data_IF_495962014976
#
_entry.id   IF_495962014976
#
_cell.length_a   1.000
_cell.length_b   1.000
_cell.length_c   1.000
_cell.angle_alpha   90.00
_cell.angle_beta   90.00
_cell.angle_gamma   90.00
#
_symmetry.space_group_name_H-M   'P 1'
#
loop_
_entity.id
_entity.type
_entity.pdbx_description
1 polymer ?
#
# COMPACT_ATOMS: atom_id res chain seq x y z
N UNK A 1 -36.80 -0.68 -10.44
CA UNK A 1 -36.06 -1.73 -11.14
C UNK A 1 -34.71 -1.37 -11.46
N UNK A 2 -33.59 -1.99 -11.07
CA UNK A 2 -31.93 -1.82 -11.26
C UNK A 2 -31.96 -1.38 -12.18
N UNK A 3 -30.67 -0.28 -12.13
CA UNK A 3 -29.05 -0.58 -12.73
C UNK A 3 -28.39 0.36 -11.99
N UNK A 4 -27.84 0.68 -11.12
CA UNK A 4 -27.06 1.15 -10.34
C UNK A 4 -25.26 0.66 -11.21
N UNK A 5 -24.99 1.58 -12.43
CA UNK A 5 -23.63 1.35 -12.67
C UNK A 5 -23.05 1.71 -11.66
N UNK A 6 -22.06 0.99 -11.07
CA UNK A 6 -20.90 1.04 -10.60
C UNK A 6 -19.98 0.44 -11.51
N UNK A 7 -19.25 1.12 -12.46
CA UNK A 7 -18.36 0.53 -13.89
C UNK A 7 -17.59 1.77 -14.41
N UNK A 8 -17.09 2.14 -13.27
CA UNK A 8 -16.04 3.48 -14.01
C UNK A 8 -15.19 4.09 -13.02
N UNK A 9 -14.46 2.78 -11.93
CA UNK A 9 -13.68 3.23 -11.34
C UNK A 9 -12.54 2.93 -11.68
N UNK A 10 -12.53 2.25 -12.93
CA UNK A 10 -11.15 2.11 -13.72
C UNK A 10 -10.59 3.44 -14.80
N UNK A 11 -10.83 4.31 -14.41
CA UNK A 11 -10.34 5.73 -15.21
C UNK A 11 -9.23 6.60 -13.63
N UNK A 12 -9.25 6.39 -12.65
CA UNK A 12 -7.79 6.80 -11.96
C UNK A 12 -6.50 6.51 -12.56
N UNK A 13 -6.40 7.21 -13.81
CA UNK A 13 -5.05 7.35 -14.42
C UNK A 13 -4.30 7.52 -13.19
N UNK A 14 -3.08 6.61 -12.72
CA UNK A 14 -1.91 7.05 -12.26
C UNK A 14 -1.16 7.87 -12.70
N UNK A 15 -1.11 8.87 -14.02
CA UNK A 15 -0.18 9.49 -14.31
C UNK A 15 0.02 10.46 -14.08
N UNK A 16 0.16 11.20 -12.69
CA UNK A 16 0.55 12.26 -11.81
C UNK A 16 1.45 11.82 -10.52
N UNK A 17 1.54 10.15 -10.28
CA UNK A 17 2.38 9.63 -8.78
C UNK A 17 3.65 9.26 -10.09
N UNK A 18 4.40 10.89 -9.59
CA UNK A 18 6.37 10.33 -9.87
C UNK A 18 6.59 9.55 -11.04
N UNK A 19 7.30 9.95 -12.21
CA UNK A 19 8.18 9.16 -13.09
C UNK A 19 8.94 8.11 -12.77
N UNK A 20 9.18 7.77 -11.45
CA UNK A 20 10.06 6.70 -11.00
C UNK A 20 9.83 5.92 -10.24
N UNK A 21 8.27 5.89 -9.91
CA UNK A 21 7.84 4.35 -8.99
C UNK A 21 6.89 3.65 -10.32
N UNK A 22 7.91 2.39 -10.94
CA UNK A 22 7.24 1.53 -11.51
C UNK A 22 6.27 0.58 -10.62
N UNK A 23 5.01 0.51 -10.84
CA UNK A 23 3.95 -0.12 -9.63
C UNK A 23 3.75 -1.17 -10.53
N UNK A 24 4.51 -2.26 -9.76
CA UNK A 24 3.81 -3.86 -10.45
C UNK A 24 2.80 -4.39 -9.61
N UNK A 25 1.44 -4.66 -10.00
CA UNK A 25 1.03 -5.38 -9.27
C UNK A 25 1.09 -6.97 -9.15
N UNK A 26 1.67 -7.32 -7.65
CA UNK A 26 2.23 -8.64 -7.71
C UNK A 26 1.33 -9.60 -7.25
N UNK A 27 0.06 -9.05 -6.28
CA UNK A 27 -0.67 -9.93 -5.70
C UNK A 27 -1.94 -10.44 -6.73
N UNK A 28 -2.37 -11.89 -6.47
CA UNK A 28 -3.63 -12.29 -7.30
C UNK A 28 -4.72 -12.10 -6.33
N UNK A 29 -5.91 -11.54 -6.65
CA UNK A 29 -7.31 -11.93 -5.94
C UNK A 29 -7.78 -12.50 -5.12
N UNK A 30 -7.03 -13.46 -5.02
CA UNK A 30 -6.67 -14.40 -4.25
C UNK A 30 -6.24 -13.95 -2.51
N UNK A 31 -4.56 -13.12 -2.89
CA UNK A 31 -3.73 -12.97 -1.93
C UNK A 31 -4.50 -11.80 -1.62
N UNK A 32 -5.20 -10.89 -2.28
CA UNK A 32 -5.82 -9.88 -2.09
C UNK A 32 -7.00 -10.06 -0.59
N UNK A 33 -7.88 -11.49 -0.97
CA UNK A 33 -8.94 -11.58 0.27
C UNK A 33 -8.28 -11.82 1.25
N UNK A 34 -6.91 -12.63 1.05
CA UNK A 34 -6.63 -13.32 2.50
C UNK A 34 -6.11 -12.10 2.95
N UNK A 35 -5.22 -11.03 2.80
CA UNK A 35 -5.34 -10.14 3.47
C UNK A 35 -5.99 -8.89 4.28
N UNK A 36 -7.19 -8.96 3.31
CA UNK A 36 -8.19 -8.35 4.01
C UNK A 36 -8.97 -9.11 4.89
N UNK A 37 -8.76 -10.67 5.24
CA UNK A 37 -9.18 -11.09 6.37
C UNK A 37 -8.31 -11.43 7.78
N UNK A 38 -6.92 -10.98 7.75
CA UNK A 38 -5.84 -10.64 8.32
C UNK A 38 -6.09 -9.51 9.55
N UNK A 39 -5.70 -10.39 11.01
CA UNK A 39 -6.49 -9.39 11.74
C UNK A 39 -5.33 -8.57 12.08
N UNK A 40 -5.51 -6.96 12.11
CA UNK A 40 -4.55 -5.97 12.33
C UNK A 40 -4.14 -5.70 14.18
N UNK A 41 -2.85 -5.57 14.38
CA UNK A 41 -2.40 -5.46 15.76
C UNK A 41 -3.04 -4.47 16.16
N UNK A 42 -3.15 -4.27 17.25
CA UNK A 42 -4.08 -2.86 18.42
C UNK A 42 -3.19 -1.53 18.03
N UNK A 43 -1.80 -2.18 17.87
CA UNK A 43 -0.54 -1.06 17.72
C UNK A 43 -0.57 -0.99 16.27
N UNK A 44 -0.67 0.34 15.47
CA UNK A 44 0.35 0.29 13.81
C UNK A 44 1.12 1.10 14.24
N UNK A 45 2.47 0.60 14.00
CA UNK A 45 4.02 1.89 13.61
C UNK A 45 3.54 2.16 11.98
N UNK A 46 3.57 3.71 12.04
CA UNK A 46 3.32 4.59 11.14
C UNK A 46 4.42 4.87 10.39
N UNK A 47 5.15 4.61 9.13
CA UNK A 47 5.81 5.19 8.36
C UNK A 47 5.31 6.23 7.16
N UNK A 48 5.57 7.63 7.76
CA UNK A 48 5.50 8.82 7.16
C UNK A 48 5.81 8.61 5.02
N UNK A 49 5.03 8.98 4.22
CA UNK A 49 5.94 9.15 3.28
C UNK A 49 5.57 10.34 2.42
N UNK A 50 6.07 11.23 1.65
CA UNK A 50 5.93 12.10 0.88
C UNK A 50 5.37 11.45 -0.85
N UNK A 51 4.23 12.62 -0.58
CA UNK A 51 3.73 12.49 -2.54
C UNK A 51 3.48 11.04 -2.68
N UNK A 52 2.92 10.15 -1.92
CA UNK A 52 2.67 9.11 -2.56
C UNK A 52 1.19 8.06 -1.71
N UNK A 53 0.30 7.51 -2.37
CA UNK A 53 -0.96 6.57 -1.29
C UNK A 53 -0.60 5.51 -1.87
N UNK A 54 -0.74 5.13 -0.97
CA UNK A 54 -0.58 3.19 -1.54
C UNK A 54 -2.16 2.40 -1.48
N UNK A 55 -2.32 1.90 -2.66
CA UNK A 55 -3.22 0.87 -2.41
C UNK A 55 -3.04 -0.35 -1.98
N UNK A 56 -3.76 -1.39 -1.76
CA UNK A 56 -3.81 -2.63 -1.55
C UNK A 56 -3.63 -3.73 -2.72
N UNK A 57 -2.68 -4.38 -2.52
CA UNK A 57 -1.80 -5.30 -3.62
C UNK A 57 -1.23 -4.61 -4.71
N UNK A 58 -0.33 -3.36 -4.29
CA UNK A 58 0.72 -2.62 -4.72
C UNK A 58 2.18 -2.58 -3.72
N UNK A 59 3.19 -2.92 -4.51
CA UNK A 59 4.38 -3.23 -4.04
C UNK A 59 5.30 -2.15 -4.69
N UNK A 60 6.15 -1.61 -3.57
CA UNK A 60 7.22 -0.40 -4.26
C UNK A 60 8.69 -0.55 -3.39
N UNK A 61 9.52 -0.38 -3.89
CA UNK A 61 10.55 -0.49 -3.55
C UNK A 61 11.15 0.78 -2.93
N UNK A 62 11.27 0.82 -1.78
CA UNK A 62 11.47 2.28 -0.92
C UNK A 62 13.08 2.18 -0.22
N UNK A 63 13.96 3.40 -0.40
CA UNK A 63 14.55 3.34 0.27
C UNK A 63 14.68 4.61 1.77
N UNK A 64 14.85 3.87 2.85
CA UNK A 64 14.76 4.86 4.26
C UNK A 64 16.10 5.13 4.72
N UNK A 65 16.24 6.57 4.66
CA UNK A 65 17.55 7.19 4.78
C UNK A 65 17.54 8.15 6.25
N UNK A 66 15.97 8.61 6.60
CA UNK A 66 15.97 8.98 8.00
C UNK A 66 15.85 8.32 9.19
N UNK A 67 17.28 8.45 10.23
CA UNK A 67 17.34 7.35 11.63
C UNK A 67 15.97 7.45 12.29
N UNK A 68 14.96 7.98 12.02
CA UNK A 68 13.67 7.47 12.88
C UNK A 68 13.06 6.48 11.72
N UNK A 69 12.73 6.99 10.29
CA UNK A 69 12.35 5.90 10.30
C UNK A 69 12.84 4.38 10.06
N UNK A 70 14.61 4.22 9.98
CA UNK A 70 15.29 3.43 10.06
C UNK A 70 14.87 2.46 11.68
N UNK A 71 14.71 3.23 12.47
CA UNK A 71 14.54 2.62 13.66
C UNK A 71 13.39 1.94 13.90
N UNK A 72 12.53 2.94 13.36
CA UNK A 72 10.59 1.97 13.15
C UNK A 72 10.70 0.75 12.44
N UNK A 73 11.51 0.48 11.20
CA UNK A 73 11.67 -0.44 10.40
C UNK A 73 12.46 -1.72 11.35
N UNK A 74 13.19 -1.11 11.84
CA UNK A 74 13.71 -2.16 12.48
C UNK A 74 13.12 -2.34 14.01
N UNK A 75 12.49 -1.90 14.47
CA UNK A 75 11.71 -2.68 15.74
C UNK A 75 10.73 -3.01 15.54
N UNK A 76 10.13 -2.85 14.05
CA UNK A 76 8.80 -3.88 13.89
C UNK A 76 9.30 -4.83 13.30
N UNK A 77 10.45 -5.07 12.62
CA UNK A 77 10.83 -6.16 11.98
C UNK A 77 11.36 -7.65 12.98
N UNK A 78 11.43 -6.40 14.38
CA UNK A 78 11.94 -7.54 15.47
C UNK A 78 10.64 -8.37 16.29
N UNK A 79 9.35 -7.96 15.51
CA UNK A 79 8.25 -8.60 16.47
C UNK A 79 7.85 -7.54 17.61
N UNK A 80 7.66 -6.44 17.26
CA UNK A 80 7.45 -5.56 18.82
C UNK A 80 5.77 -6.19 19.22
#
# INVERSE_FOLDING_TARGET
MAKTKITSLDSLSLQDINEDAELIPLMTPEDEDAMSREKLPDTLPILPLRNTVLFPGVVIPITAGRDKSIKLINETNKGG
#
